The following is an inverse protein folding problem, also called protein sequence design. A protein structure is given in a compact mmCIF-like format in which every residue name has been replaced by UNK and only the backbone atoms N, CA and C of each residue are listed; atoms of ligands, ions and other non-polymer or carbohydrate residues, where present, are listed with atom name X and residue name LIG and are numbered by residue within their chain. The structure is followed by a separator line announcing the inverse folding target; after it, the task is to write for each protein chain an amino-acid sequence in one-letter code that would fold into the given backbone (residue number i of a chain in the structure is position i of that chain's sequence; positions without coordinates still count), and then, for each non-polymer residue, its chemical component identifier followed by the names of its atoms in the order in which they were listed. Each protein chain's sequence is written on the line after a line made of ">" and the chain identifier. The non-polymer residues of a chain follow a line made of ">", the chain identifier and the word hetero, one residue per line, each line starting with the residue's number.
data_IF_806067371366
#
_entry.id   IF_806067371366
#
_cell.length_a   1.000
_cell.length_b   1.000
_cell.length_c   1.000
_cell.angle_alpha   90.00
_cell.angle_beta   90.00
_cell.angle_gamma   90.00
#
_symmetry.space_group_name_H-M   'P 1'
#
loop_
_entity.id
_entity.type
_entity.pdbx_description
1 polymer ?
#
# COMPACT_ATOMS: atom_id res chain seq x y z
N UNK A 1 -31.22 7.25 12.30
CA UNK A 1 -31.77 6.14 11.88
C UNK A 1 -31.02 5.14 11.28
N UNK A 2 -30.45 6.11 10.09
CA UNK A 2 -29.71 5.06 8.66
C UNK A 2 -28.76 4.87 8.98
N UNK A 3 -27.71 5.34 9.84
CA UNK A 3 -26.49 5.39 10.71
C UNK A 3 -26.79 3.95 11.45
N UNK A 4 -27.79 3.95 12.27
CA UNK A 4 -28.09 2.69 13.29
C UNK A 4 -28.42 1.50 12.52
N UNK A 5 -28.96 1.37 11.20
CA UNK A 5 -29.26 0.45 10.69
C UNK A 5 -28.17 -0.18 9.53
N UNK A 6 -27.47 0.87 9.21
CA UNK A 6 -26.30 -0.24 8.59
C UNK A 6 -24.66 -0.44 9.40
N UNK A 7 -25.26 0.21 10.93
CA UNK A 7 -24.67 -0.72 11.96
C UNK A 7 -24.38 -1.94 12.37
N UNK A 8 -26.08 -2.52 12.31
CA UNK A 8 -26.96 -3.72 12.94
C UNK A 8 -26.75 -4.45 11.54
N UNK A 9 -26.26 -4.20 10.25
CA UNK A 9 -26.31 -4.66 8.90
C UNK A 9 -24.59 -5.29 9.48
N UNK A 10 -23.80 -4.88 9.79
CA UNK A 10 -22.11 -5.31 10.36
C UNK A 10 -21.12 -4.70 9.49
N UNK A 11 -21.81 -3.40 9.30
CA UNK A 11 -21.04 -1.96 8.37
C UNK A 11 -20.01 -1.33 9.66
N UNK A 12 -18.78 -1.79 9.27
CA UNK A 12 -17.70 -0.83 9.96
C UNK A 12 -18.35 0.69 9.70
N UNK A 13 -17.88 1.45 11.12
CA UNK A 13 -18.15 2.97 11.26
C UNK A 13 -17.31 3.92 9.94
N UNK A 14 -16.04 3.29 9.52
CA UNK A 14 -15.26 3.98 8.82
C UNK A 14 -16.53 3.83 7.35
N UNK A 15 -16.79 2.86 7.12
CA UNK A 15 -17.59 2.52 5.96
C UNK A 15 -18.89 3.12 6.01
N UNK A 16 -19.15 3.44 6.93
CA UNK A 16 -20.43 4.35 7.17
C UNK A 16 -20.47 5.73 7.22
N UNK A 17 -19.28 6.50 7.22
CA UNK A 17 -18.94 7.34 7.56
C UNK A 17 -18.87 7.71 6.21
N UNK A 18 -17.83 6.69 5.43
CA UNK A 18 -17.94 7.19 3.75
C UNK A 18 -19.11 7.37 3.00
N UNK A 19 -20.01 6.79 3.21
CA UNK A 19 -21.39 6.75 3.11
C UNK A 19 -22.02 7.81 2.76
N UNK A 20 -21.73 8.31 4.43
CA UNK A 20 -22.65 9.62 4.82
C UNK A 20 -21.78 10.48 4.15
N UNK A 21 -20.64 10.35 3.56
CA UNK A 21 -19.77 11.76 2.92
C UNK A 21 -20.63 11.90 1.80
N UNK A 22 -20.43 10.58 0.69
CA UNK A 22 -20.77 10.51 -0.21
C UNK A 22 -22.41 10.93 -0.56
N UNK A 23 -23.51 10.24 0.53
CA UNK A 23 -25.03 11.09 0.07
C UNK A 23 -25.01 12.55 1.25
N UNK A 24 -23.63 13.16 1.94
CA UNK A 24 -23.82 14.35 2.13
C UNK A 24 -23.59 15.13 0.84
N UNK A 25 -22.82 15.14 0.22
CA UNK A 25 -22.47 15.74 -0.94
C UNK A 25 -23.81 15.85 -2.39
N UNK A 26 -24.08 14.33 -2.27
CA UNK A 26 -24.95 14.20 -3.23
C UNK A 26 -26.69 15.33 -2.76
N UNK A 27 -27.07 15.36 -1.61
CA UNK A 27 -28.13 15.85 -0.64
C UNK A 27 -27.79 17.58 -0.56
N UNK A 28 -26.43 17.95 -0.73
CA UNK A 28 -26.51 19.46 -1.12
C UNK A 28 -26.27 20.03 -2.36
N UNK A 29 -26.28 19.07 -3.27
CA UNK A 29 -26.31 19.23 -4.80
C UNK A 29 -28.19 19.54 -5.18
N UNK A 30 -28.90 18.54 -4.14
CA UNK A 30 -29.90 18.57 -4.11
C UNK A 30 -30.71 19.93 -3.42
N UNK A 31 -30.21 20.45 -2.74
CA UNK A 31 -30.54 22.15 -2.12
C UNK A 31 -29.83 23.06 -2.79
N UNK A 32 -28.62 22.62 -3.99
CA UNK A 32 -28.66 23.89 -4.75
C UNK A 32 -29.70 23.80 -5.78
N UNK A 33 -30.19 23.08 -6.43
CA UNK A 33 -31.34 22.40 -7.10
C UNK A 33 -32.67 23.05 -6.43
N UNK A 34 -32.61 23.26 -5.35
CA UNK A 34 -34.38 23.96 -4.42
C UNK A 34 -35.24 22.29 -4.28
N UNK A 35 -35.00 21.32 -4.42
CA UNK A 35 -35.36 20.14 -4.34
C UNK A 35 -35.73 19.72 -2.52
N UNK A 36 -34.59 19.82 -1.78
CA UNK A 36 -34.55 20.01 -0.26
C UNK A 36 -34.37 21.00 0.07
N UNK A 37 -34.83 21.56 1.39
CA UNK A 37 -34.64 22.42 2.20
C UNK A 37 -33.24 22.34 3.62
N UNK A 38 -32.82 21.21 3.54
CA UNK A 38 -31.98 20.57 4.78
C UNK A 38 -31.25 19.64 4.39
N UNK A 39 -30.13 19.00 4.64
CA UNK A 39 -29.53 18.01 4.10
C UNK A 39 -29.54 16.97 5.12
N UNK A 40 -30.47 15.96 5.10
CA UNK A 40 -30.30 14.62 6.07
C UNK A 40 -29.24 14.39 7.03
N UNK A 41 -28.39 14.10 6.29
CA UNK A 41 -26.76 13.63 6.21
C UNK A 41 -25.80 15.00 7.24
N UNK A 42 -26.21 15.86 7.54
CA UNK A 42 -25.63 17.29 8.39
C UNK A 42 -25.79 16.78 9.85
N UNK A 43 -25.45 16.08 10.04
CA UNK A 43 -25.20 14.98 11.59
C UNK A 43 -23.21 14.89 11.72
N UNK A 44 -23.11 14.57 13.41
CA UNK A 44 -21.94 13.75 13.47
C UNK A 44 -22.03 12.53 13.46
N UNK A 45 -21.56 11.44 12.80
CA UNK A 45 -21.55 10.57 13.05
C UNK A 45 -21.30 9.74 14.49
N UNK A 46 -20.13 10.50 14.97
CA UNK A 46 -19.93 10.30 16.03
C UNK A 46 -21.31 10.51 17.76
N UNK A 47 -22.00 11.33 16.83
CA UNK A 47 -23.02 11.65 18.09
C UNK A 47 -24.26 10.22 17.97
N UNK A 48 -24.05 9.40 17.20
CA UNK A 48 -24.86 8.46 17.04
C UNK A 48 -24.26 6.79 17.01
N UNK A 49 -22.99 7.11 16.46
CA UNK A 49 -22.57 5.58 16.51
C UNK A 49 -21.31 5.66 17.25
N UNK A 50 -20.83 5.05 17.87
CA UNK A 50 -18.67 4.54 18.62
C UNK A 50 -18.08 4.64 17.69
N UNK A 51 -16.40 5.26 17.69
CA UNK A 51 -16.19 4.87 16.74
C UNK A 51 -14.67 3.83 16.67
N UNK A 52 -15.44 2.56 16.53
CA UNK A 52 -14.85 1.38 16.34
C UNK A 52 -13.07 1.45 15.32
N UNK A 53 -12.81 2.51 15.08
CA UNK A 53 -11.66 2.41 14.31
C UNK A 53 -10.50 2.28 14.65
N UNK A 54 -9.74 0.37 14.11
CA UNK A 54 -8.50 0.53 14.61
C UNK A 54 -7.64 1.47 13.97
N UNK A 55 -6.49 1.40 14.79
CA UNK A 55 -5.85 2.61 14.85
C UNK A 55 -4.83 2.02 14.06
N UNK A 56 -4.18 2.70 12.82
CA UNK A 56 -2.92 2.65 11.95
C UNK A 56 -2.14 1.73 12.42
N UNK A 57 -1.61 0.51 12.40
CA UNK A 57 -0.60 -0.40 12.78
C UNK A 57 1.14 0.41 12.30
N UNK A 58 1.83 0.66 13.26
CA UNK A 58 3.14 0.96 12.30
C UNK A 58 3.95 0.37 14.11
N UNK A 59 5.44 -0.33 12.98
CA UNK A 59 5.85 -0.99 13.43
C UNK A 59 6.76 -0.03 14.52
N UNK A 60 7.21 -0.76 15.31
CA UNK A 60 8.60 0.26 16.26
C UNK A 60 9.46 -0.24 15.42
N UNK A 61 10.92 0.52 16.03
CA UNK A 61 12.47 0.47 15.43
C UNK A 61 12.96 -1.05 16.31
N UNK A 62 12.50 -1.29 17.23
CA UNK A 62 12.60 -2.51 17.43
C UNK A 62 12.09 -3.98 16.54
N UNK A 63 10.76 -3.72 16.38
CA UNK A 63 10.10 -4.68 15.57
C UNK A 63 10.31 -4.79 14.49
N UNK A 64 10.92 -3.77 13.79
CA UNK A 64 11.45 -3.88 11.92
C UNK A 64 13.07 -4.27 12.43
N UNK A 65 13.46 -4.00 13.23
CA UNK A 65 14.69 -4.76 13.15
C UNK A 65 14.47 -6.13 13.36
N UNK A 66 13.54 -7.18 14.23
CA UNK A 66 13.20 -8.62 14.19
C UNK A 66 12.50 -8.73 13.07
N UNK A 67 11.81 -8.24 12.38
CA UNK A 67 10.87 -8.39 11.18
C UNK A 67 12.16 -8.75 10.04
N UNK A 68 12.86 -8.23 10.06
CA UNK A 68 14.44 -8.07 9.42
C UNK A 68 15.41 -9.08 9.25
N UNK A 69 15.14 -9.27 10.54
CA UNK A 69 16.72 -10.14 11.23
C UNK A 69 15.62 -11.33 10.68
N UNK A 70 14.51 -11.73 11.12
CA UNK A 70 14.01 -12.96 10.70
C UNK A 70 14.02 -13.19 9.18
N UNK A 71 13.49 -12.09 8.44
CA UNK A 71 13.85 -12.59 6.86
C UNK A 71 14.95 -12.77 6.63
N UNK A 72 15.77 -12.62 7.23
CA UNK A 72 17.23 -12.46 6.58
C UNK A 72 17.92 -14.11 6.71
N UNK A 73 17.44 -14.91 7.72
CA UNK A 73 17.16 -16.28 8.11
C UNK A 73 16.21 -17.34 7.09
N UNK A 74 14.66 -16.70 6.60
CA UNK A 74 14.31 -17.73 6.72
C UNK A 74 14.60 -17.72 5.23
N UNK A 75 14.55 -19.05 4.60
CA UNK A 75 14.14 -20.18 3.66
C UNK A 75 13.45 -19.48 2.22
N UNK A 76 12.10 -18.80 3.13
CA UNK A 76 11.07 -18.49 2.24
C UNK A 76 11.51 -17.53 2.26
N UNK A 77 11.18 -16.19 2.99
CA UNK A 77 11.28 -15.28 2.87
C UNK A 77 12.51 -14.04 2.72
N UNK A 78 13.69 -14.30 2.76
CA UNK A 78 14.99 -14.26 2.61
C UNK A 78 14.93 -13.35 1.27
N UNK A 79 14.47 -13.93 0.10
CA UNK A 79 14.29 -13.55 -1.11
C UNK A 79 13.62 -12.41 -1.09
N UNK A 80 12.49 -11.69 -0.41
CA UNK A 80 11.75 -10.99 -0.29
C UNK A 80 12.26 -9.37 0.50
N UNK A 81 13.61 -9.79 1.33
CA UNK A 81 14.41 -9.06 2.27
C UNK A 81 14.63 -7.41 1.77
N UNK A 82 15.22 -7.30 0.34
CA UNK A 82 15.55 -5.91 0.11
C UNK A 82 14.36 -5.43 -0.29
N UNK A 83 13.24 -5.91 -1.00
CA UNK A 83 11.83 -5.58 -0.99
C UNK A 83 11.30 -5.22 -0.36
N UNK A 84 10.64 -5.27 1.45
CA UNK A 84 10.82 -5.39 2.43
C UNK A 84 11.85 -3.50 2.87
N UNK A 85 12.99 -3.99 2.74
CA UNK A 85 14.04 -2.93 3.12
C UNK A 85 13.51 -1.57 2.15
N UNK A 86 13.45 -2.15 0.35
CA UNK A 86 12.82 -1.00 -0.26
C UNK A 86 11.71 -0.24 0.41
N UNK A 87 10.47 -1.24 0.59
CA UNK A 87 9.24 -0.21 1.14
C UNK A 87 9.43 0.57 2.35
N UNK A 88 9.97 0.00 3.30
CA UNK A 88 10.42 0.75 4.41
C UNK A 88 11.24 1.93 4.30
N UNK A 89 12.07 1.99 3.41
CA UNK A 89 12.94 3.35 3.23
C UNK A 89 12.43 4.31 2.28
N UNK A 90 11.49 4.05 1.29
CA UNK A 90 10.95 4.58 0.84
C UNK A 90 9.34 5.43 0.70
N UNK A 91 8.33 4.67 1.69
CA UNK A 91 7.29 4.55 2.28
C UNK A 91 6.65 4.53 1.09
N UNK A 92 6.65 3.62 -0.50
CA UNK A 92 5.99 4.21 -1.43
C UNK A 92 4.89 3.49 -0.96
N UNK A 93 3.69 4.04 -2.27
CA UNK A 93 2.12 3.01 -1.83
C UNK A 93 3.05 2.10 -2.85
N UNK A 94 2.03 1.06 -2.42
CA UNK A 94 2.35 -0.67 -3.08
C UNK A 94 2.26 -0.50 -4.31
N UNK A 95 1.42 0.10 -4.84
CA UNK A 95 0.85 0.31 -6.27
C UNK A 95 2.18 0.77 -7.33
N UNK A 96 2.29 1.50 -6.48
CA UNK A 96 3.37 2.41 -7.26
C UNK A 96 4.72 1.61 -6.90
N UNK A 97 5.36 1.03 -5.55
CA UNK A 97 6.17 0.05 -6.09
C UNK A 97 6.37 -0.74 -6.46
N UNK A 98 5.38 -1.75 -6.86
CA UNK A 98 4.40 -2.26 -8.02
C UNK A 98 5.03 -2.00 -9.43
N UNK A 99 4.96 -0.92 -9.84
CA UNK A 99 5.39 0.23 -11.26
C UNK A 99 7.05 0.07 -11.40
N UNK A 100 7.53 0.39 -10.50
CA UNK A 100 8.85 0.42 -10.47
C UNK A 100 9.56 -0.06 -11.56
N UNK A 101 10.40 0.43 -12.69
CA UNK A 101 10.70 -0.49 -13.71
C UNK A 101 13.03 -0.49 -13.17
N UNK A 102 13.16 -1.19 -13.98
CA UNK A 102 14.48 -1.10 -13.87
C UNK A 102 15.19 0.42 -14.41
N UNK A 103 14.45 0.96 -14.81
CA UNK A 103 15.05 2.45 -15.20
C UNK A 103 15.06 3.74 -14.29
N UNK A 104 15.96 3.39 -13.40
CA UNK A 104 16.60 3.86 -11.73
C UNK A 104 17.83 4.79 -12.35
N UNK A 105 17.67 5.89 -11.43
CA UNK A 105 18.97 7.40 -11.94
C UNK A 105 20.38 6.05 -10.91
N UNK A 106 20.71 5.48 -11.33
CA UNK A 106 21.65 5.37 -9.93
C UNK A 106 22.93 6.00 -9.69
N UNK A 107 23.23 6.78 -10.97
CA UNK A 107 24.65 7.37 -10.12
C UNK A 107 23.70 9.05 -9.68
N UNK A 108 22.62 9.28 -9.65
CA UNK A 108 22.02 10.51 -8.86
C UNK A 108 21.63 9.90 -7.68
N UNK A 109 21.48 8.76 -7.45
CA UNK A 109 19.94 8.10 -6.41
C UNK A 109 19.30 8.61 -6.39
N UNK A 110 18.59 8.50 -7.45
CA UNK A 110 17.14 9.03 -7.62
C UNK A 110 15.99 7.79 -8.76
N UNK A 111 15.23 7.60 -7.54
CA UNK A 111 14.10 7.12 -7.79
C UNK A 111 12.53 8.08 -7.68
N UNK A 112 12.31 7.49 -9.60
CA UNK A 112 11.32 8.72 -10.32
C UNK A 112 10.31 7.61 -9.93
N UNK A 113 9.15 8.39 -9.39
CA UNK A 113 7.66 8.42 -9.57
C UNK A 113 6.67 8.87 -10.23
N UNK A 114 6.33 8.00 -10.92
CA UNK A 114 5.61 8.67 -11.86
C UNK A 114 4.05 8.05 -12.24
N UNK A 115 4.29 6.81 -11.79
CA UNK A 115 2.81 5.80 -12.19
C UNK A 115 2.57 4.72 -11.24
N UNK A 116 1.87 3.97 -11.29
CA UNK A 116 1.11 3.03 -10.50
C UNK A 116 0.91 1.41 -11.28
N UNK A 117 1.22 0.71 -11.09
CA UNK A 117 0.86 -0.68 -11.41
C UNK A 117 -0.14 -1.14 -10.88
N UNK A 118 -1.40 -1.81 -11.36
CA UNK A 118 -2.22 -2.16 -11.02
C UNK A 118 -2.77 -3.70 -11.90
N UNK A 119 -3.27 -4.63 -11.18
CA UNK A 119 -3.82 -5.32 -11.98
C UNK A 119 -5.46 -5.76 -11.71
N UNK A 120 -6.37 -6.11 -12.59
CA UNK A 120 -7.97 -6.28 -12.84
C UNK A 120 -7.86 -7.73 -13.05
N UNK A 121 -9.26 -8.41 -12.94
CA UNK A 121 -9.55 -9.53 -13.04
C UNK A 121 -9.79 -9.45 -14.52
N UNK A 122 -10.78 -8.48 -15.11
CA UNK A 122 -10.83 -8.45 -16.41
C UNK A 122 -10.21 -8.24 -17.26
N UNK A 123 -9.38 -6.68 -17.08
CA UNK A 123 -8.91 -6.02 -18.09
C UNK A 123 -6.96 -6.41 -18.14
N UNK A 124 -7.16 -6.76 -16.67
CA UNK A 124 -4.93 -7.66 -16.92
C UNK A 124 -4.69 -6.56 -16.09
N UNK A 125 -3.49 -5.75 -16.33
CA UNK A 125 -2.20 -5.41 -16.05
C UNK A 125 -2.36 -3.77 -16.60
N UNK A 126 -2.69 -3.17 -15.73
CA UNK A 126 -3.03 -1.70 -16.41
C UNK A 126 -1.89 -0.60 -15.43
N UNK A 127 -1.66 0.62 -16.27
CA UNK A 127 -1.32 1.86 -15.59
C UNK A 127 -2.02 2.43 -15.36
N UNK A 128 -1.85 3.53 -13.65
CA UNK A 128 -2.38 4.66 -13.62
C UNK A 128 -1.07 6.00 -13.29
N UNK A 129 -1.36 6.74 -13.62
CA UNK A 129 -0.98 7.99 -13.69
C UNK A 129 -1.14 8.92 -12.27
N UNK A 130 -0.99 9.48 -11.42
CA UNK A 130 -1.08 10.29 -10.41
C UNK A 130 -1.85 11.36 -11.03
N UNK A 131 -3.11 11.37 -10.17
CA UNK A 131 -3.99 12.73 -10.21
C UNK A 131 -3.92 13.84 -10.50
N UNK A 132 -2.69 13.82 -9.66
CA UNK A 132 -1.91 15.28 -9.00
C UNK A 132 -0.78 15.44 -9.51
N UNK A 133 -0.01 17.08 -9.81
CA UNK A 133 0.92 17.06 -9.79
C UNK A 133 2.44 16.59 -8.92
N UNK A 134 1.62 16.61 -7.33
CA UNK A 134 2.70 16.05 -6.61
C UNK A 134 2.72 14.24 -5.85
N UNK A 135 2.00 13.65 -7.02
CA UNK A 135 1.87 12.64 -7.42
C UNK A 135 3.10 11.98 -8.02
N UNK A 136 3.58 12.41 -9.20
CA UNK A 136 5.21 12.80 -9.82
C UNK A 136 5.68 12.94 -8.89
N UNK A 137 7.25 12.60 -8.51
CA UNK A 137 7.88 13.10 -7.26
C UNK A 137 8.92 11.87 -8.01
N UNK A 138 10.16 12.60 -7.66
CA UNK A 138 11.75 12.31 -7.19
C UNK A 138 11.68 11.99 -5.61
N UNK A 139 12.53 10.87 -5.62
CA UNK A 139 12.64 10.41 -4.18
C UNK A 139 14.36 9.96 -4.18
N UNK A 140 15.05 10.65 -3.62
CA UNK A 140 16.52 10.38 -3.14
C UNK A 140 16.58 9.00 -2.47
N UNK A 141 17.85 8.43 -2.69
CA UNK A 141 17.59 7.05 -2.36
C UNK A 141 18.53 7.14 -0.97
N UNK A 142 18.22 6.44 0.40
CA UNK A 142 19.49 6.16 1.24
C UNK A 142 20.26 5.41 1.05
N UNK A 143 21.34 5.19 1.49
CA UNK A 143 21.85 3.88 1.02
C UNK A 143 22.00 2.69 1.29
N UNK A 144 20.66 2.14 2.43
CA UNK A 144 19.98 1.14 2.13
C UNK A 144 19.26 0.72 1.55
N UNK A 145 18.63 1.87 1.22
CA UNK A 145 17.54 1.64 -0.20
C UNK A 145 18.12 1.49 -1.23
N UNK A 146 19.84 2.05 -1.24
CA UNK A 146 20.89 2.18 -2.72
C UNK A 146 21.25 0.59 -2.98
N UNK A 147 21.21 0.30 -2.60
CA UNK A 147 22.36 -1.11 -1.84
C UNK A 147 20.90 -2.69 -2.16
N UNK A 148 19.98 -2.18 -1.35
CA UNK A 148 18.43 -2.92 -1.83
C UNK A 148 18.20 -3.13 -3.35
N UNK A 149 18.27 -1.81 -3.89
CA UNK A 149 18.17 -2.05 -5.55
C UNK A 149 18.95 -2.48 -6.06
N UNK A 150 20.45 -2.24 -5.77
CA UNK A 150 21.98 -2.98 -6.34
C UNK A 150 21.57 -4.65 -6.17
N UNK A 151 21.08 -5.07 -5.16
CA UNK A 151 21.14 -6.66 -5.25
C UNK A 151 19.57 -7.40 -5.75
N UNK A 152 18.45 -6.30 -5.81
CA UNK A 152 17.04 -6.59 -6.24
C UNK A 152 17.76 -6.80 -7.79
N UNK A 153 18.15 -5.80 -8.48
CA UNK A 153 18.72 -5.94 -9.90
C UNK A 153 19.36 -6.91 -10.25
N UNK A 154 20.68 -7.02 -9.60
CA UNK A 154 21.88 -8.00 -10.17
C UNK A 154 20.90 -10.00 -9.76
N UNK A 155 20.07 -10.00 -8.72
CA UNK A 155 18.89 -11.37 -8.50
C UNK A 155 17.70 -11.06 -9.89
N UNK A 156 17.68 -10.04 -10.09
CA UNK A 156 16.68 -10.08 -11.13
C UNK A 156 16.30 -11.11 -11.57
N UNK A 157 15.36 -11.86 -11.84
CA UNK A 157 15.10 -13.19 -12.73
C UNK A 157 14.77 -12.42 -14.43
N UNK A 158 14.57 -13.72 -15.41
CA UNK A 158 14.01 -12.95 -16.64
C UNK A 158 12.91 -12.53 -17.04
N UNK A 159 12.70 -11.61 -17.56
CA UNK A 159 11.41 -10.92 -17.43
C UNK A 159 10.30 -11.47 -18.76
N UNK A 160 9.49 -11.58 -18.53
CA UNK A 160 8.47 -11.62 -20.18
C UNK A 160 8.55 -10.37 -20.32
N UNK A 161 8.25 -10.62 -22.32
CA UNK A 161 7.86 -9.30 -22.37
C UNK A 161 6.60 -8.96 -22.66
N UNK A 162 6.48 -7.88 -21.73
CA UNK A 162 5.17 -7.34 -21.07
C UNK A 162 5.55 -5.58 -21.60
N UNK A 163 5.06 -5.57 -22.15
CA UNK A 163 4.04 -3.89 -22.15
C UNK A 163 3.05 -3.09 -21.60
N UNK A 164 3.27 -2.42 -20.35
CA UNK A 164 1.75 -2.17 -20.08
C UNK A 164 1.63 -0.32 -20.23
N UNK A 165 0.77 0.01 -20.44
CA UNK A 165 0.79 1.66 -20.86
C UNK A 165 2.21 2.61 -20.81
N UNK A 166 2.53 1.42 -22.25
CA UNK A 166 3.93 2.15 -22.57
C UNK A 166 5.34 1.99 -21.56
N UNK A 167 4.70 1.05 -20.41
CA UNK A 167 6.18 1.10 -19.83
C UNK A 167 6.48 -0.81 -19.73
N UNK A 168 7.91 -0.72 -19.50
CA UNK A 168 8.13 -2.17 -19.59
C UNK A 168 9.50 -2.84 -18.22
N UNK A 169 10.07 -3.53 -18.05
CA UNK A 169 10.85 -3.98 -17.50
C UNK A 169 10.94 -3.68 -16.02
N UNK A 170 9.26 -3.50 -15.34
CA UNK A 170 9.60 -3.82 -14.53
C UNK A 170 10.23 -4.28 -13.43
N UNK A 171 10.47 -3.89 -12.18
CA UNK A 171 11.64 -4.64 -11.24
C UNK A 171 11.32 -6.02 -10.37
N UNK A 172 10.40 -5.58 -9.97
CA UNK A 172 9.96 -6.88 -9.36
C UNK A 172 9.08 -7.98 -9.94
N UNK A 173 9.55 -9.51 -10.15
CA UNK A 173 9.01 -10.20 -10.94
C UNK A 173 8.10 -11.24 -10.09
N UNK A 174 7.80 -11.68 -10.55
CA UNK A 174 6.79 -13.46 -9.46
C UNK A 174 7.82 -14.38 -10.91
N UNK A 175 7.56 -15.80 -10.23
CA UNK A 175 8.21 -16.82 -10.72
C UNK A 175 7.68 -17.17 -12.17
N UNK A 176 6.91 -16.63 -13.01
CA UNK A 176 6.47 -17.02 -14.35
C UNK A 176 7.30 -15.39 -14.85
N UNK A 177 7.93 -15.02 -14.67
CA UNK A 177 8.85 -13.26 -14.91
C UNK A 177 7.70 -12.09 -15.32
N UNK A 178 6.79 -12.44 -15.10
CA UNK A 178 5.10 -11.15 -14.80
C UNK A 178 5.49 -10.47 -13.53
N UNK A 179 5.53 -9.52 -13.57
CA UNK A 179 5.25 -8.20 -12.82
C UNK A 179 4.36 -8.38 -11.51
N UNK A 180 4.96 -8.02 -10.72
CA UNK A 180 4.10 -8.52 -9.39
C UNK A 180 3.30 -7.72 -9.07
N UNK A 181 2.16 -7.84 -8.30
CA UNK A 181 1.34 -6.85 -7.88
C UNK A 181 0.95 -6.60 -6.48
N UNK A 182 0.06 -5.48 -5.96
CA UNK A 182 -0.13 -5.33 -4.56
C UNK A 182 -0.64 -6.76 -3.83
N UNK A 183 -1.50 -7.28 -4.42
CA UNK A 183 -2.13 -9.10 -3.76
C UNK A 183 -0.54 -9.56 -3.39
N UNK A 184 0.11 -9.65 -4.52
CA UNK A 184 1.26 -10.80 -4.08
C UNK A 184 1.98 -10.22 -2.79
N UNK A 185 2.01 -9.09 -2.36
CA UNK A 185 2.48 -8.27 -1.29
C UNK A 185 1.85 -8.61 -0.06
N UNK A 186 0.84 -8.77 -0.25
CA UNK A 186 -0.64 -8.79 0.89
C UNK A 186 -0.33 -10.04 1.50
N UNK A 187 -0.18 -11.14 0.24
CA UNK A 187 -0.13 -12.40 0.31
C UNK A 187 0.89 -12.96 0.88
N UNK A 188 2.24 -12.40 0.46
CA UNK A 188 3.63 -12.39 1.42
C UNK A 188 3.94 -11.87 2.75
N UNK A 189 3.08 -10.89 3.34
CA UNK A 189 3.10 -10.14 4.18
C UNK A 189 2.44 -11.22 4.78
N UNK A 190 0.68 -11.20 4.91
CA UNK A 190 0.07 -12.11 6.19
C UNK A 190 0.77 -13.30 6.47
N UNK A 191 1.60 -13.84 5.63
CA UNK A 191 2.30 -15.23 5.61
C UNK A 191 3.44 -15.12 6.09
N UNK A 192 4.03 -13.90 5.78
CA UNK A 192 5.69 -13.66 6.92
C UNK A 192 5.26 -13.45 8.46
N UNK A 193 3.93 -12.50 8.64
CA UNK A 193 3.94 -12.53 10.00
C UNK A 193 2.89 -13.85 10.64
N UNK A 194 2.16 -14.49 10.58
CA UNK A 194 1.85 -15.57 10.65
C UNK A 194 2.68 -16.30 11.15
N UNK A 195 4.04 -16.50 10.23
CA UNK A 195 5.25 -17.55 10.25
C UNK A 195 6.03 -17.40 11.61
N UNK A 196 5.95 -15.66 11.58
CA UNK A 196 6.76 -15.20 12.78
C UNK A 196 6.12 -15.39 13.86
N UNK A 197 4.92 -15.07 14.21
CA UNK A 197 4.20 -15.35 15.42
C UNK A 197 3.68 -16.18 15.83
N UNK A 198 4.54 -17.75 14.73
CA UNK A 198 4.26 -19.13 15.01
C UNK A 198 5.28 -19.38 16.37
N UNK A 199 6.68 -18.70 15.59
CA UNK A 199 8.16 -19.53 16.62
C UNK A 199 8.62 -18.52 16.99
N UNK A 200 8.03 -17.22 17.32
CA UNK A 200 7.98 -16.32 18.00
C UNK A 200 7.09 -16.11 19.61
N UNK A 201 7.46 -15.68 20.81
CA UNK A 201 6.76 -14.82 21.91
C UNK A 201 6.57 -13.94 21.46
N UNK A 202 8.08 -13.17 21.58
CA UNK A 202 7.68 -11.33 21.00
C UNK A 202 6.47 -11.30 19.14
N UNK A 203 5.20 -11.63 19.91
CA UNK A 203 4.74 -10.86 18.56
C UNK A 203 4.94 -10.49 17.66
N UNK A 204 4.44 -9.80 16.46
CA UNK A 204 4.47 -8.98 15.51
C UNK A 204 3.03 -8.35 15.35
N UNK A 205 2.40 -6.76 15.41
CA UNK A 205 1.65 -7.02 15.14
C UNK A 205 0.92 -7.10 13.62
N UNK A 206 -0.13 -7.66 13.82
CA UNK A 206 -1.30 -7.40 11.98
C UNK A 206 -0.99 -6.13 11.36
N UNK A 207 0.41 -7.00 10.35
CA UNK A 207 0.63 -5.67 9.61
C UNK A 207 0.29 -5.66 7.59
N UNK A 208 0.24 -4.47 7.08
CA UNK A 208 -0.40 -4.76 5.62
C UNK A 208 1.18 -4.08 4.88
N UNK A 209 1.12 -4.56 3.15
CA UNK A 209 2.27 -3.89 2.61
C UNK A 209 2.03 -2.00 3.16
N UNK A 210 1.10 -1.67 3.13
CA UNK A 210 0.81 -0.20 3.40
C UNK A 210 1.21 0.42 5.22
N UNK A 211 1.16 -0.99 5.84
CA UNK A 211 2.05 -0.77 7.16
C UNK A 211 3.48 0.16 7.28
N UNK A 212 3.92 -0.53 6.26
CA UNK A 212 5.43 -0.31 5.87
C UNK A 212 5.72 1.24 5.78
N UNK A 213 4.70 2.06 4.98
CA UNK A 213 4.60 3.37 4.30
C UNK A 213 4.30 4.05 5.38
N UNK A 214 3.21 3.57 6.40
CA UNK A 214 2.85 4.63 7.58
C UNK A 214 4.70 4.40 8.28
N UNK A 215 4.85 3.08 9.24
CA UNK A 215 6.23 3.35 10.10
C UNK A 215 7.04 3.82 8.90
N UNK A 216 7.88 4.44 7.95
CA UNK A 216 8.50 5.13 7.06
C UNK A 216 7.60 6.67 7.43
N UNK A 217 6.22 7.16 7.37
CA UNK A 217 6.32 8.53 7.81
C UNK A 217 6.00 8.80 8.83
N UNK A 218 6.05 8.08 10.02
CA UNK A 218 6.02 8.05 11.28
C UNK A 218 7.64 8.41 11.93
N UNK A 219 8.68 7.70 11.17
CA UNK A 219 10.12 8.05 11.63
C UNK A 219 10.30 8.83 10.54
N UNK A 220 10.43 9.77 10.23
CA UNK A 220 10.58 10.90 9.16
C UNK A 220 10.26 11.72 10.26
#
# INVERSE_FOLDING_TARGET
>A
EWAIRMSEKGYAYKTIDNYKRSLKASFYMAIQDDCIRKNPFEFKLSDVLEDDTEQKVILTPEQEERLLAFMEKDKIYSKYYDEVVLLLETGLRISEFCGLTTHIDMQNRILNIDHQLLKDSEIGYYIETPKTKNGKRELPLTERAYQAIQRILKSRGKAQPLIVGGYSNFLFLNREGLPKVAGNYEGMVRGLIKKYNKYHTDKLPNITPHSFRHTYCTNM
#
